data_IF_577209130085
#
_entry.id   IF_577209130085
#
_cell.length_a   1.000
_cell.length_b   1.000
_cell.length_c   1.000
_cell.angle_alpha   90.00
_cell.angle_beta   90.00
_cell.angle_gamma   90.00
#
_symmetry.space_group_name_H-M   'P 1'
#
loop_
_entity.id
_entity.type
_entity.pdbx_description
1 polymer ?
#
# COMPACT_ATOMS: atom_id res chain seq x y z
N UNK A 1 9.89 14.40 -15.54
CA UNK A 1 10.78 15.13 -14.73
C UNK A 1 12.20 15.22 -16.42
N UNK A 2 12.97 15.50 -15.94
CA UNK A 2 14.72 15.65 -16.39
C UNK A 2 15.55 15.02 -16.07
N UNK A 3 15.79 13.86 -15.72
CA UNK A 3 17.29 13.51 -15.32
C UNK A 3 18.59 14.43 -15.86
N UNK A 4 18.90 15.37 -14.25
CA UNK A 4 20.19 15.87 -14.57
C UNK A 4 21.79 15.38 -15.64
N UNK A 5 21.59 14.27 -15.31
CA UNK A 5 22.79 13.54 -15.09
C UNK A 5 22.99 12.73 -16.88
N UNK A 6 22.49 12.08 -17.29
CA UNK A 6 21.61 11.69 -18.73
C UNK A 6 21.15 13.03 -19.49
N UNK A 7 20.78 13.92 -18.96
CA UNK A 7 19.42 14.87 -19.78
C UNK A 7 17.87 14.12 -20.50
N UNK A 8 17.76 12.95 -19.98
CA UNK A 8 16.93 12.12 -20.21
C UNK A 8 15.30 12.79 -20.00
N UNK A 9 14.23 12.51 -20.66
CA UNK A 9 13.08 13.11 -20.60
C UNK A 9 12.04 11.94 -19.64
N UNK A 10 11.97 11.95 -18.26
CA UNK A 10 11.27 11.05 -17.68
C UNK A 10 9.10 11.35 -17.52
N UNK A 11 8.92 10.37 -18.24
CA UNK A 11 7.37 10.31 -17.49
C UNK A 11 7.63 9.66 -16.13
N UNK A 12 6.85 9.89 -14.72
CA UNK A 12 6.94 9.27 -13.53
C UNK A 12 5.29 9.06 -13.43
N UNK A 13 5.17 7.69 -13.31
CA UNK A 13 3.78 7.29 -12.57
C UNK A 13 3.74 7.09 -11.49
N UNK A 14 3.43 7.83 -10.42
CA UNK A 14 3.53 7.98 -8.86
C UNK A 14 2.24 7.48 -8.48
N UNK A 15 2.26 6.70 -7.47
CA UNK A 15 0.96 5.96 -6.80
C UNK A 15 1.19 5.35 -5.48
N UNK A 16 0.23 5.73 -4.78
CA UNK A 16 -0.05 5.16 -3.48
C UNK A 16 -0.80 4.06 -2.97
N UNK A 17 0.24 3.08 -2.46
CA UNK A 17 -0.33 1.56 -2.42
C UNK A 17 -0.21 1.18 -1.14
N UNK A 18 -1.25 0.15 -0.83
CA UNK A 18 -0.95 -1.14 0.43
C UNK A 18 -1.17 -1.96 0.12
N UNK A 19 -0.47 -3.02 0.58
CA UNK A 19 -0.86 -4.61 0.43
C UNK A 19 -1.07 -5.41 1.51
N UNK A 20 -1.61 -6.17 2.31
CA UNK A 20 -1.73 -7.44 2.72
C UNK A 20 -1.43 -8.32 2.11
N UNK A 21 -0.54 -8.71 2.37
CA UNK A 21 -0.15 -10.22 2.28
C UNK A 21 -0.53 -11.67 2.47
N UNK A 22 -1.38 -12.21 1.68
CA UNK A 22 -2.31 -13.51 2.03
C UNK A 22 -2.02 -14.70 1.50
N UNK A 23 -1.13 -15.43 1.94
CA UNK A 23 -0.68 -16.37 0.89
C UNK A 23 0.46 -16.19 0.20
N UNK A 24 0.38 -16.06 -1.62
CA UNK A 24 0.85 -16.06 -2.36
C UNK A 24 0.40 -14.58 -3.03
N UNK A 25 -0.83 -14.09 -2.42
CA UNK A 25 -1.30 -13.04 -3.07
C UNK A 25 -1.36 -11.51 -2.02
N UNK A 26 -1.40 -11.06 -2.32
CA UNK A 26 -1.33 -9.25 -2.22
C UNK A 26 -2.43 -8.11 -2.52
N UNK A 27 -3.32 -8.45 -2.06
CA UNK A 27 -4.35 -7.85 -2.04
C UNK A 27 -4.25 -6.52 -1.49
N UNK A 28 -4.98 -5.47 -1.60
CA UNK A 28 -4.99 -4.33 -0.83
C UNK A 28 -6.27 -4.13 0.11
N UNK A 29 -6.33 -3.66 1.35
CA UNK A 29 -7.07 -3.28 2.41
C UNK A 29 -8.46 -3.39 2.03
N UNK A 30 -8.31 -3.04 0.23
CA UNK A 30 -9.79 -3.33 -0.18
C UNK A 30 -9.69 -4.49 -1.34
N UNK A 31 -9.91 -5.89 -0.92
CA UNK A 31 -9.33 -6.95 -1.51
C UNK A 31 -9.55 -6.74 -3.22
N UNK A 32 -10.46 -6.24 -3.83
CA UNK A 32 -10.66 -6.21 -5.08
C UNK A 32 -9.87 -5.20 -5.56
N UNK A 33 -8.84 -4.58 -5.01
CA UNK A 33 -7.55 -4.05 -5.15
C UNK A 33 -6.51 -5.42 -5.17
N UNK A 34 -5.43 -5.54 -6.04
CA UNK A 34 -4.05 -6.13 -6.16
C UNK A 34 -3.20 -5.87 -6.66
N UNK A 35 -2.00 -6.12 -6.26
CA UNK A 35 -0.64 -5.80 -6.68
C UNK A 35 -0.40 -6.30 -7.91
N UNK A 36 -0.39 -7.87 -7.99
CA UNK A 36 -0.56 -8.29 -9.97
C UNK A 36 -1.47 -7.93 -10.77
N UNK A 37 -2.41 -7.41 -10.56
CA UNK A 37 -3.56 -6.73 -11.79
C UNK A 37 -3.16 -5.76 -11.73
N UNK A 38 -2.82 -4.59 -10.52
CA UNK A 38 -2.22 -3.55 -10.96
C UNK A 38 -0.69 -3.58 -11.92
N UNK A 39 0.02 -4.41 -11.61
CA UNK A 39 1.40 -4.45 -12.06
C UNK A 39 1.24 -4.85 -13.97
N UNK A 40 0.39 -5.52 -13.69
CA UNK A 40 0.08 -5.99 -15.16
C UNK A 40 -0.72 -4.99 -16.06
N UNK A 41 -1.77 -4.66 -15.51
CA UNK A 41 -2.14 -2.88 -16.02
C UNK A 41 -0.82 -1.69 -16.58
N UNK A 42 -0.42 -1.91 -15.14
CA UNK A 42 0.73 -0.33 -15.54
C UNK A 42 1.65 -1.14 -16.58
N UNK A 43 2.01 -2.17 -16.85
CA UNK A 43 2.79 -2.92 -17.89
C UNK A 43 2.24 -2.58 -19.37
N UNK A 44 1.60 -3.28 -19.56
CA UNK A 44 0.42 -3.76 -20.91
C UNK A 44 -0.78 -1.59 -21.21
N UNK A 45 -0.63 -1.47 -19.96
CA UNK A 45 -1.15 0.21 -20.59
C UNK A 45 -0.31 1.09 -20.17
N UNK A 46 -0.48 1.51 -18.84
CA UNK A 46 -0.08 3.11 -18.35
C UNK A 46 1.69 3.39 -19.08
N UNK A 47 2.47 2.47 -18.73
CA UNK A 47 3.72 2.51 -19.34
C UNK A 47 4.18 2.81 -20.99
N UNK A 48 3.04 2.16 -21.41
CA UNK A 48 2.98 2.16 -23.16
C UNK A 48 2.75 3.54 -23.83
N UNK A 49 1.56 4.39 -22.67
CA UNK A 49 0.91 5.11 -23.13
C UNK A 49 1.85 6.82 -24.02
N UNK A 50 2.71 6.96 -23.55
CA UNK A 50 3.83 7.84 -24.05
C UNK A 50 4.51 7.65 -25.41
N UNK A 51 4.69 6.58 -25.40
CA UNK A 51 4.96 5.96 -27.18
C UNK A 51 3.41 5.42 -27.75
N UNK A 52 2.69 5.04 -27.39
CA UNK A 52 1.48 4.64 -28.12
C UNK A 52 0.34 6.19 -28.48
N UNK A 53 0.99 6.95 -28.16
CA UNK A 53 0.27 8.27 -28.37
C UNK A 53 1.32 9.71 -28.20
N UNK A 54 2.11 9.42 -29.21
CA UNK A 54 3.40 10.67 -28.91
C UNK A 54 2.60 11.67 -29.37
N UNK A 55 1.92 11.56 -30.92
CA UNK A 55 1.40 13.04 -31.60
C UNK A 55 0.53 13.77 -30.60
N UNK A 56 -0.29 12.59 -29.75
CA UNK A 56 -1.05 13.80 -28.75
C UNK A 56 0.04 14.25 -27.24
N UNK A 57 0.74 14.30 -27.90
CA UNK A 57 1.92 14.97 -26.76
C UNK A 57 2.57 16.01 -26.94
N UNK A 58 2.06 17.38 -25.68
CA UNK A 58 2.71 18.57 -26.75
C UNK A 58 4.03 18.97 -27.72
N UNK A 59 3.70 19.49 -28.20
CA UNK A 59 4.75 19.63 -29.64
C UNK A 59 6.40 19.29 -28.88
N UNK A 60 6.64 20.11 -27.59
CA UNK A 60 7.78 19.88 -27.64
C UNK A 60 8.72 18.80 -26.97
N UNK A 61 7.36 17.63 -26.94
CA UNK A 61 7.91 16.88 -26.22
C UNK A 61 7.62 15.20 -27.19
N UNK A 62 6.89 15.88 -28.62
CA UNK A 62 6.94 14.61 -29.34
C UNK A 62 8.23 14.01 -30.19
N UNK A 63 9.39 14.77 -30.42
CA UNK A 63 10.67 14.03 -30.75
C UNK A 63 11.38 13.56 -29.50
N UNK A 64 11.05 13.69 -28.38
CA UNK A 64 11.96 13.62 -27.08
C UNK A 64 11.81 11.74 -27.06
N UNK A 65 12.95 11.17 -26.32
CA UNK A 65 12.91 9.79 -26.27
C UNK A 65 12.60 9.95 -24.53
N UNK A 66 11.25 9.57 -24.05
CA UNK A 66 10.79 9.40 -22.53
C UNK A 66 10.64 8.34 -22.47
N UNK A 67 11.42 7.97 -21.10
CA UNK A 67 11.09 6.91 -20.85
C UNK A 67 10.40 7.13 -19.17
N UNK A 68 9.19 6.11 -19.53
CA UNK A 68 8.19 5.47 -18.47
C UNK A 68 9.16 5.33 -17.27
N UNK A 69 8.80 5.62 -16.11
CA UNK A 69 9.12 5.21 -14.58
C UNK A 69 7.72 5.22 -13.90
N UNK A 70 7.81 4.02 -12.80
CA UNK A 70 6.97 4.52 -11.46
C UNK A 70 7.45 4.63 -10.47
N UNK A 71 7.18 5.20 -9.44
CA UNK A 71 7.46 5.06 -8.16
C UNK A 71 6.12 4.85 -7.07
N UNK A 72 5.85 3.72 -6.59
CA UNK A 72 4.62 3.32 -6.16
C UNK A 72 5.56 3.76 -3.79
N UNK A 73 4.82 4.71 -4.03
CA UNK A 73 5.10 5.18 -2.18
C UNK A 73 3.77 3.70 -1.48
N UNK A 74 4.33 3.60 -0.38
CA UNK A 74 3.46 2.58 0.18
C UNK A 74 4.11 1.69 1.48
N UNK A 75 3.45 0.61 1.96
CA UNK A 75 3.54 -0.18 3.09
C UNK A 75 3.46 -1.35 2.83
N UNK A 76 4.29 -2.54 2.62
CA UNK A 76 3.87 -4.22 2.71
C UNK A 76 3.12 -4.70 4.09
N UNK A 77 2.19 -5.12 4.52
CA UNK A 77 1.74 -5.76 5.35
C UNK A 77 1.91 -7.08 5.49
N UNK A 78 2.61 -7.74 6.04
CA UNK A 78 3.22 -9.51 6.46
C UNK A 78 1.97 -10.00 7.28
N UNK A 79 1.24 -10.86 7.08
CA UNK A 79 0.38 -11.09 8.42
C UNK A 79 1.08 -11.17 9.54
N UNK A 80 0.43 -10.88 11.10
CA UNK A 80 1.34 -11.28 12.31
C UNK A 80 1.68 -12.26 12.88
N UNK A 81 1.69 -13.67 12.19
CA UNK A 81 2.00 -14.54 12.18
C UNK A 81 3.20 -15.51 11.33
N UNK A 82 3.07 -14.06 10.45
CA UNK A 82 3.73 -14.98 9.09
C UNK A 82 5.14 -15.14 9.50
N UNK A 83 5.64 -16.36 9.48
CA UNK A 83 7.38 -16.35 9.38
C UNK A 83 8.12 -15.85 8.71
N UNK A 84 7.68 -15.95 7.68
CA UNK A 84 8.59 -15.11 6.05
C UNK A 84 8.00 -13.78 5.67
N UNK A 85 8.76 -13.09 5.64
CA UNK A 85 7.96 -11.88 4.46
C UNK A 85 7.84 -12.01 2.86
N UNK A 86 6.47 -11.63 2.66
CA UNK A 86 6.16 -11.41 1.39
C UNK A 86 7.36 -10.48 0.63
N UNK A 87 7.86 -11.29 -0.27
CA UNK A 87 8.99 -10.49 -1.33
C UNK A 87 8.61 -10.95 -2.61
N UNK A 88 6.95 -9.96 -3.00
CA UNK A 88 6.92 -10.10 -4.82
C UNK A 88 7.97 -8.96 -5.55
N UNK A 89 7.92 -9.70 -7.02
CA UNK A 89 8.78 -8.78 -7.78
C UNK A 89 8.96 -7.36 -7.63
N UNK A 90 9.80 -7.02 -8.28
CA UNK A 90 9.87 -5.33 -8.24
C UNK A 90 9.80 -4.60 -6.86
N UNK A 91 9.81 -5.26 -5.73
CA UNK A 91 9.50 -4.39 -4.75
C UNK A 91 11.11 -4.18 -4.24
N UNK A 92 11.17 -3.18 -3.46
CA UNK A 92 11.99 -2.41 -3.21
C UNK A 92 12.27 -2.90 -1.61
N UNK A 93 13.59 -3.61 -1.66
CA UNK A 93 14.24 -4.65 -0.11
C UNK A 93 13.86 -3.51 0.90
N UNK A 94 13.75 -1.84 1.07
CA UNK A 94 13.57 -1.30 1.99
C UNK A 94 12.28 -0.51 1.70
N UNK A 95 11.59 -1.46 1.41
CA UNK A 95 10.07 -0.89 0.99
C UNK A 95 9.69 -0.36 2.93
N UNK A 96 8.84 0.42 3.26
CA UNK A 96 8.01 -0.12 4.48
C UNK A 96 7.27 -1.17 4.73
N UNK A 97 7.09 -1.48 6.21
CA UNK A 97 6.74 -2.37 6.74
C UNK A 97 5.58 -2.44 7.58
N UNK A 98 4.59 -3.13 7.69
CA UNK A 98 3.54 -3.49 9.05
C UNK A 98 3.40 -4.52 9.30
N UNK A 99 2.56 -5.22 9.84
CA UNK A 99 1.34 -6.39 10.47
C UNK A 99 0.40 -6.00 10.40
N UNK A 100 -0.69 -7.16 9.20
CA UNK A 100 -2.41 -7.59 10.07
C UNK A 100 -2.31 -8.69 10.33
N UNK A 101 -3.79 -8.43 10.58
CA UNK A 101 -4.54 -9.19 11.18
C UNK A 101 -5.79 -9.03 11.19
N UNK A 102 -6.93 -10.28 10.97
CA UNK A 102 -8.30 -9.96 11.30
C UNK A 102 -8.45 -9.58 12.76
N UNK A 103 -9.60 -8.91 13.01
CA UNK A 103 -10.19 -8.57 14.21
C UNK A 103 -9.71 -9.73 15.20
N UNK A 104 -10.89 -10.53 14.98
CA UNK A 104 -11.12 -11.97 15.58
C UNK A 104 -9.61 -12.37 16.24
N UNK A 105 -8.41 -12.14 15.80
CA UNK A 105 -7.21 -11.97 15.90
C UNK A 105 -6.33 -11.51 17.06
N UNK A 106 -6.99 -10.34 17.35
CA UNK A 106 -6.65 -9.41 18.31
C UNK A 106 -6.13 -9.89 19.78
N UNK A 107 -7.37 -10.90 20.26
CA UNK A 107 -7.05 -11.11 22.16
C UNK A 107 -6.32 -12.56 21.91
N UNK A 108 -5.29 -12.60 20.56
CA UNK A 108 -4.66 -14.24 20.48
C UNK A 108 -3.18 -12.94 20.45
N UNK A 109 -3.52 -11.93 20.08
CA UNK A 109 -1.93 -11.32 19.95
C UNK A 109 -1.82 -10.34 20.96
N UNK A 110 -2.53 -9.23 21.56
CA UNK A 110 -3.10 -8.31 22.07
C UNK A 110 -3.64 -8.76 23.25
N UNK A 111 -2.84 -8.05 24.62
CA UNK A 111 -3.70 -8.38 25.92
C UNK A 111 -5.23 -7.60 25.96
N UNK A 112 -6.12 -8.02 26.83
CA UNK A 112 -6.90 -7.32 27.17
C UNK A 112 -6.79 -5.96 27.56
N UNK A 113 -7.56 -4.98 27.01
CA UNK A 113 -7.52 -3.30 27.29
C UNK A 113 -6.53 -2.98 26.34
N UNK A 114 -5.62 -3.73 25.38
CA UNK A 114 -4.89 -3.03 24.62
C UNK A 114 -5.35 -1.79 23.89
N UNK A 115 -4.28 -0.57 24.11
CA UNK A 115 -5.00 0.53 23.61
C UNK A 115 -4.37 0.90 21.99
N UNK A 116 -5.63 0.84 20.77
CA UNK A 116 -5.01 0.84 19.62
C UNK A 116 -5.38 2.76 19.02
N UNK A 117 -4.75 3.40 18.56
CA UNK A 117 -5.11 4.50 17.94
C UNK A 117 -5.03 4.25 15.97
N UNK A 118 -6.29 4.83 15.76
CA UNK A 118 -6.24 4.71 13.99
C UNK A 118 -5.51 5.73 13.85
N UNK A 119 -5.04 5.17 12.73
CA UNK A 119 -4.65 6.33 11.33
C UNK A 119 -5.67 6.61 10.90
N UNK A 120 -6.04 8.31 10.68
CA UNK A 120 -6.81 8.38 9.26
C UNK A 120 -6.22 8.02 8.08
N UNK A 121 -6.76 7.38 6.63
CA UNK A 121 -6.34 7.25 5.39
C UNK A 121 -5.39 8.30 4.89
N UNK A 122 -5.84 9.61 5.27
CA UNK A 122 -4.90 10.47 4.38
C UNK A 122 -3.36 10.34 5.27
N UNK A 123 -3.40 9.76 6.72
CA UNK A 123 -2.47 9.74 6.89
C UNK A 123 -1.33 8.54 7.12
N UNK A 124 -1.90 7.42 6.30
CA UNK A 124 -1.38 5.96 5.61
C UNK A 124 -0.60 6.18 4.98
N UNK A 125 0.38 7.54 3.86
CA UNK A 125 1.33 7.57 3.76
C UNK A 125 2.82 7.99 4.64
N UNK A 126 2.23 8.08 5.82
CA UNK A 126 3.45 8.98 6.44
C UNK A 126 4.43 7.81 7.56
N UNK A 127 5.47 7.71 7.32
CA UNK A 127 6.08 6.86 8.33
C UNK A 127 6.08 7.07 9.91
N UNK A 128 5.72 5.98 10.38
CA UNK A 128 5.48 5.98 11.96
C UNK A 128 6.11 6.93 13.01
N UNK A 129 7.40 7.22 12.41
CA UNK A 129 8.18 7.76 13.41
C UNK A 129 7.65 9.35 13.18
N UNK A 130 7.07 9.79 12.47
CA UNK A 130 6.46 11.22 11.99
C UNK A 130 5.21 11.12 12.73
N UNK A 131 4.40 10.71 13.34
CA UNK A 131 3.17 10.01 13.62
C UNK A 131 3.35 10.81 15.38
N UNK A 132 4.02 10.47 16.18
CA UNK A 132 4.20 11.06 17.60
C UNK A 132 3.55 13.00 17.87
N UNK A 133 3.85 13.45 16.85
CA UNK A 133 3.59 14.74 16.87
C UNK A 133 2.13 15.14 16.75
N UNK A 134 1.26 13.79 16.21
CA UNK A 134 -0.15 14.16 15.70
C UNK A 134 -1.02 12.95 17.06
N UNK A 135 -1.84 14.06 16.93
CA UNK A 135 -2.83 13.45 18.36
C UNK A 135 -3.79 12.52 17.76
N UNK A 136 -4.25 11.26 18.13
CA UNK A 136 -4.36 10.26 17.04
C UNK A 136 -5.51 9.43 18.23
N UNK A 137 -6.79 8.95 17.82
CA UNK A 137 -8.07 9.20 17.97
C UNK A 137 -7.77 7.47 18.62
N UNK A 138 -8.37 7.38 19.90
CA UNK A 138 -7.90 5.89 20.07
C UNK A 138 -8.95 5.16 20.21
N UNK A 139 -8.99 3.90 19.80
CA UNK A 139 -10.11 2.72 19.23
C UNK A 139 -10.03 1.93 19.81
N UNK A 140 -11.50 0.95 19.85
CA UNK A 140 -11.60 -0.01 20.74
C UNK A 140 -12.02 -1.27 19.73
N UNK A 141 -11.62 -2.35 18.90
CA UNK A 141 -12.30 -3.61 17.97
C UNK A 141 -13.92 -4.01 18.63
N UNK A 142 -14.35 -3.13 19.45
CA UNK A 142 -15.24 -3.58 19.81
C UNK A 142 -17.03 -3.66 18.95
N UNK A 143 -16.96 -3.43 17.98
CA UNK A 143 -18.17 -3.56 16.82
C UNK A 143 -17.08 -4.01 15.44
N UNK A 144 -17.38 -5.21 14.82
CA UNK A 144 -17.30 -5.95 13.51
C UNK A 144 -16.98 -4.50 12.39
N UNK A 145 -15.31 -4.71 11.92
CA UNK A 145 -14.98 -4.16 11.19
C UNK A 145 -15.93 -3.78 9.61
N UNK A 146 -16.16 -3.27 8.87
CA UNK A 146 -16.69 -3.72 7.43
C UNK A 146 -15.27 -3.16 6.41
N UNK A 147 -14.53 -2.54 6.89
CA UNK A 147 -12.95 -2.75 6.38
C UNK A 147 -12.23 -2.37 7.05
N UNK A 148 -10.85 -2.38 6.21
CA UNK A 148 -9.93 -2.54 6.71
C UNK A 148 -9.59 -0.86 7.39
N UNK A 149 -8.74 -1.44 9.14
CA UNK A 149 -8.51 -0.22 9.53
C UNK A 149 -6.65 -0.33 9.91
N UNK A 150 -6.28 0.97 9.68
CA UNK A 150 -4.68 0.97 9.94
C UNK A 150 -4.58 2.00 11.25
N UNK A 151 -4.19 1.38 12.14
CA UNK A 151 -4.00 1.36 13.67
C UNK A 151 -2.15 1.31 14.18
N UNK A 152 -2.01 2.52 15.17
CA UNK A 152 -0.49 2.07 15.70
C UNK A 152 -1.33 1.64 17.02
N UNK A 153 -0.07 0.66 17.27
CA UNK A 153 -0.21 0.42 18.83
C UNK A 153 1.36 1.71 19.38
N UNK A 154 1.07 2.19 21.06
CA UNK A 154 1.48 2.79 21.37
C UNK A 154 2.66 2.22 21.56
N UNK A 155 4.24 2.68 22.02
CA UNK A 155 5.60 2.27 22.02
C UNK A 155 5.56 0.77 21.05
N UNK A 156 4.87 0.51 20.07
CA UNK A 156 5.14 -0.39 18.59
C UNK A 156 6.13 0.76 17.21
N UNK A 157 6.85 0.28 17.20
CA UNK A 157 7.77 0.43 15.70
C UNK A 157 7.08 0.50 14.72
N UNK A 158 5.78 -0.32 14.34
CA UNK A 158 5.25 -0.43 13.13
C UNK A 158 3.94 -0.47 13.19
N UNK A 159 2.94 -0.17 12.02
CA UNK A 159 1.58 0.08 11.80
C UNK A 159 0.86 -1.31 11.48
N UNK A 160 -0.58 -1.66 12.37
CA UNK A 160 -1.20 -2.55 11.89
C UNK A 160 -2.12 -2.17 10.88
N UNK A 161 -2.43 -3.33 10.41
CA UNK A 161 -4.15 -3.27 9.28
C UNK A 161 -4.76 -3.95 10.73
N UNK A 162 -5.58 -3.86 10.81
CA UNK A 162 -7.09 -4.60 11.36
C UNK A 162 -7.84 -4.91 10.24
N UNK A 163 -7.89 -6.41 10.11
CA UNK A 163 -8.95 -6.32 8.61
C UNK A 163 -9.95 -7.18 9.55
N UNK A 164 -11.54 -6.87 8.53
CA UNK A 164 -12.65 -7.62 9.00
C UNK A 164 -11.98 -9.48 9.19
N UNK A 165 -13.51 -9.97 10.16
CA UNK A 165 -13.19 -10.92 10.06
C UNK A 165 -13.21 -12.44 8.92
N UNK A 166 -13.81 -11.76 7.72
CA UNK A 166 -13.93 -12.28 6.50
C UNK A 166 -12.60 -12.17 5.60
N UNK A 167 -11.81 -11.41 5.86
CA UNK A 167 -10.52 -10.59 4.72
C UNK A 167 -10.08 -11.82 4.62
N UNK A 168 -9.73 -12.05 3.70
CA UNK A 168 -9.78 -11.10 2.01
C UNK A 168 -10.73 -11.78 1.05
N UNK A 169 -11.62 -12.97 2.34
CA UNK A 169 -12.72 -12.77 1.03
C UNK A 169 -14.11 -11.67 1.18
N UNK A 170 -14.25 -11.15 -0.22
CA UNK A 170 -15.13 -10.26 -0.43
C UNK A 170 -16.42 -10.78 -0.78
N UNK A 171 -18.12 -10.46 -0.68
CA UNK A 171 -18.85 -10.94 -0.78
C UNK A 171 -19.74 -10.00 -1.76
N UNK A 172 -19.32 -8.73 -2.47
CA UNK A 172 -19.66 -8.25 -3.48
C UNK A 172 -19.79 -8.76 -4.68
N UNK A 173 -21.03 -9.19 -5.16
CA UNK A 173 -21.19 -9.46 -6.87
C UNK A 173 -20.48 -8.78 -7.43
N UNK A 174 -20.08 -9.36 -8.56
CA UNK A 174 -19.74 -8.46 -9.81
C UNK A 174 -20.64 -7.97 -10.68
#
# INVERSE_FOLDING_TARGET
>A
LRNLNSNQIIHLECATKFYLAVGSDLPGPDARDNYFKKLTHLRQHQLQLTHSFQDLLPTKYRDEDIITKQLVHGCLFDHIEAETTATPEFLNPKCRRGKWLRQTEIPIHFPAGQEFQVIPKTLWPIPLKFLPKITLESWEPTQPLERCAMVRVPNKPIPYFIAPAEYPHYEGTL
#
